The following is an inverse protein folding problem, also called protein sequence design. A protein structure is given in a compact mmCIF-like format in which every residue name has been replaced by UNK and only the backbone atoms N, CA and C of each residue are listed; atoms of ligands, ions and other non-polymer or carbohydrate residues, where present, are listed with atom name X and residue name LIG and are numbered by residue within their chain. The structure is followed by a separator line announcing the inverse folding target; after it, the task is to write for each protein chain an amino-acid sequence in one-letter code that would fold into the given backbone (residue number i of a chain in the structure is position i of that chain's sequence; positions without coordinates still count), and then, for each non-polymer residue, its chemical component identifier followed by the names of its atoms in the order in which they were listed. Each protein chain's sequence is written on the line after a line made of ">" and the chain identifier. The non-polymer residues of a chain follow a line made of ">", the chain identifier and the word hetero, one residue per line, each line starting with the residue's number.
data_IF_938058309128
#
_entry.id   IF_938058309128
#
_cell.length_a   1.000
_cell.length_b   1.000
_cell.length_c   1.000
_cell.angle_alpha   90.00
_cell.angle_beta   90.00
_cell.angle_gamma   90.00
#
_symmetry.space_group_name_H-M   'P 1'
#
loop_
_entity.id
_entity.type
_entity.pdbx_description
1 polymer ?
#
# COMPACT_ATOMS: atom_id res chain seq x y z
N UNK A 1 -15.79 3.18 30.54
CA UNK A 1 -16.83 4.16 29.22
C UNK A 1 -16.75 3.13 27.86
N UNK A 2 -17.83 3.63 27.50
CA UNK A 2 -18.12 3.21 26.31
C UNK A 2 -17.63 4.36 25.34
N UNK A 3 -16.69 3.81 24.83
CA UNK A 3 -16.43 4.50 23.48
C UNK A 3 -17.28 5.06 22.89
N UNK A 4 -18.13 6.30 22.00
CA UNK A 4 -19.02 6.49 20.76
C UNK A 4 -17.93 6.08 19.73
N UNK A 5 -18.25 4.75 18.75
CA UNK A 5 -17.73 4.29 17.26
C UNK A 5 -17.49 5.85 16.47
N UNK A 6 -17.02 6.45 16.51
CA UNK A 6 -16.15 7.28 15.55
C UNK A 6 -16.54 7.11 13.98
N UNK A 7 -17.29 8.33 12.76
CA UNK A 7 -17.54 7.82 11.21
C UNK A 7 -15.71 7.75 11.26
N UNK A 8 -15.74 6.93 9.87
CA UNK A 8 -14.63 6.83 8.98
C UNK A 8 -13.77 7.78 9.15
N UNK A 9 -14.84 9.54 8.62
CA UNK A 9 -14.24 10.77 8.28
C UNK A 9 -13.32 11.45 9.77
N UNK A 10 -14.57 10.96 11.31
CA UNK A 10 -13.69 11.32 12.20
C UNK A 10 -11.95 10.57 12.47
N UNK A 11 -11.92 9.48 12.05
CA UNK A 11 -10.96 8.64 12.38
C UNK A 11 -9.82 9.29 11.24
N UNK A 12 -10.35 9.60 9.87
CA UNK A 12 -9.44 10.67 8.83
C UNK A 12 -9.02 11.57 9.58
N UNK A 13 -9.68 12.36 9.78
CA UNK A 13 -9.44 13.61 10.92
C UNK A 13 -8.14 13.35 12.29
N UNK A 14 -8.58 12.07 12.96
CA UNK A 14 -7.44 11.48 14.00
C UNK A 14 -6.37 11.16 13.43
N UNK A 15 -6.21 10.34 12.30
CA UNK A 15 -4.70 10.14 11.42
C UNK A 15 -4.68 10.97 10.89
N UNK A 16 -4.76 12.35 10.82
CA UNK A 16 -4.35 13.08 9.77
C UNK A 16 -4.69 13.48 8.05
N UNK A 17 -5.38 12.08 7.69
CA UNK A 17 -5.52 11.90 6.28
C UNK A 17 -7.11 12.92 5.96
N UNK A 18 -6.18 14.12 4.59
CA UNK A 18 -6.66 15.04 4.08
C UNK A 18 -7.48 14.29 2.97
N UNK A 19 -9.04 14.88 3.52
CA UNK A 19 -10.07 14.80 1.75
C UNK A 19 -10.92 15.26 1.41
N UNK A 20 -11.11 15.39 0.23
CA UNK A 20 -11.96 16.07 -0.65
C UNK A 20 -13.27 16.28 -0.56
N UNK A 21 -13.34 17.34 -0.49
CA UNK A 21 -14.86 17.97 0.20
C UNK A 21 -15.97 17.40 -0.70
N UNK A 22 -17.03 16.58 -0.94
CA UNK A 22 -18.13 15.95 -1.14
C UNK A 22 -17.31 15.14 -2.08
N UNK A 23 -16.30 14.54 -2.09
CA UNK A 23 -15.89 13.24 -2.84
C UNK A 23 -16.49 12.14 -2.44
N UNK A 24 -17.27 11.59 -3.44
CA UNK A 24 -18.08 10.37 -3.22
C UNK A 24 -17.65 8.54 -2.46
N UNK A 25 -17.68 9.28 -1.20
CA UNK A 25 -17.41 7.53 -0.60
C UNK A 25 -18.54 7.07 -0.36
N UNK A 26 -18.97 6.28 -1.63
CA UNK A 26 -20.36 5.74 -0.71
C UNK A 26 -20.28 4.38 0.16
N UNK A 27 -21.41 4.56 0.67
CA UNK A 27 -21.43 3.49 2.13
C UNK A 27 -20.62 2.31 1.85
N UNK A 28 -20.46 1.78 0.36
CA UNK A 28 -19.68 0.58 0.09
C UNK A 28 -18.29 0.56 0.63
N UNK A 29 -17.54 1.88 1.09
CA UNK A 29 -16.37 1.87 1.34
C UNK A 29 -16.70 0.84 2.86
N UNK A 30 -17.30 1.01 3.48
CA UNK A 30 -17.58 0.40 4.70
C UNK A 30 -17.65 -0.79 4.99
N UNK A 31 -17.91 -1.37 3.44
CA UNK A 31 -18.27 -2.75 3.00
C UNK A 31 -16.50 -3.91 2.78
N UNK A 32 -15.40 -2.56 3.04
CA UNK A 32 -14.19 -3.20 2.85
C UNK A 32 -13.64 -4.01 3.97
N UNK A 33 -13.24 -5.52 3.91
CA UNK A 33 -12.88 -5.94 5.28
C UNK A 33 -11.72 -5.62 6.17
N UNK A 34 -11.41 -4.61 5.53
CA UNK A 34 -10.43 -3.48 6.50
C UNK A 34 -11.22 -2.69 7.51
N UNK A 35 -10.62 -2.75 8.28
CA UNK A 35 -11.74 -1.66 9.30
C UNK A 35 -10.92 -0.03 8.79
N UNK A 36 -11.96 0.61 9.54
CA UNK A 36 -11.77 1.62 8.97
C UNK A 36 -10.65 2.95 9.50
N UNK A 37 -10.32 2.30 10.74
CA UNK A 37 -8.86 2.45 11.42
C UNK A 37 -7.61 2.18 10.82
N UNK A 38 -7.75 0.79 10.34
CA UNK A 38 -6.95 0.50 9.52
C UNK A 38 -6.13 1.42 8.19
N UNK A 39 -7.72 1.35 7.72
CA UNK A 39 -7.40 2.73 6.02
C UNK A 39 -6.35 3.77 6.67
N UNK A 40 -7.21 4.26 7.24
CA UNK A 40 -6.93 5.68 8.06
C UNK A 40 -5.58 5.63 8.01
N UNK A 41 -4.63 4.30 8.97
CA UNK A 41 -3.26 4.36 9.36
C UNK A 41 -2.46 4.13 8.20
N UNK A 42 -2.74 3.38 7.35
CA UNK A 42 -2.21 2.61 5.73
C UNK A 42 -1.64 4.02 5.41
N UNK A 43 -3.12 4.63 4.92
CA UNK A 43 -3.30 6.00 4.11
C UNK A 43 -2.02 6.50 4.56
N UNK A 44 -1.95 7.52 6.14
CA UNK A 44 -1.04 8.24 6.39
C UNK A 44 0.57 7.44 6.44
N UNK A 45 0.33 6.44 7.17
CA UNK A 45 1.40 5.83 6.92
C UNK A 45 2.26 6.35 5.73
N UNK A 46 1.56 5.72 4.31
CA UNK A 46 2.34 5.47 2.83
C UNK A 46 1.91 7.21 2.89
N UNK A 47 1.23 8.17 2.72
CA UNK A 47 1.53 9.58 2.29
C UNK A 47 2.48 10.19 3.16
N UNK A 48 2.51 9.84 4.11
CA UNK A 48 3.88 10.63 4.72
C UNK A 48 5.00 10.17 4.15
N UNK A 49 5.11 8.72 4.04
CA UNK A 49 6.43 8.85 3.36
C UNK A 49 6.93 8.98 1.62
N UNK A 50 5.73 8.74 0.97
CA UNK A 50 5.85 9.50 -0.27
C UNK A 50 6.37 11.03 -0.28
N UNK A 51 5.57 11.90 0.70
CA UNK A 51 5.48 13.15 0.73
C UNK A 51 7.20 13.00 1.05
N UNK A 52 7.75 12.72 1.77
CA UNK A 52 8.98 12.92 2.15
C UNK A 52 9.93 12.78 1.20
N UNK A 53 9.68 11.63 0.57
CA UNK A 53 10.12 10.96 -0.88
C UNK A 53 10.52 12.58 -1.90
N UNK A 54 8.77 12.61 -1.78
CA UNK A 54 8.69 13.94 -2.96
C UNK A 54 9.80 14.90 -2.53
N UNK A 55 9.68 15.89 -1.92
CA UNK A 55 10.35 16.82 -0.68
C UNK A 55 11.92 16.76 -0.92
N UNK A 56 12.30 14.90 -0.48
CA UNK A 56 13.66 15.13 -0.92
C UNK A 56 14.36 14.64 -2.14
N UNK A 57 13.53 14.50 -3.39
CA UNK A 57 13.97 14.57 -4.77
C UNK A 57 13.89 16.03 -5.19
N UNK A 58 12.71 17.12 -4.47
CA UNK A 58 12.99 18.16 -5.09
C UNK A 58 14.40 19.25 -4.39
N UNK A 59 14.63 18.65 -3.62
CA UNK A 59 16.00 19.37 -3.05
C UNK A 59 17.11 18.39 -3.04
N UNK A 60 17.13 17.40 -4.26
CA UNK A 60 18.25 17.18 -4.40
C UNK A 60 18.79 16.29 -4.32
N UNK A 61 18.71 15.89 -2.93
CA UNK A 61 19.59 14.90 -2.44
C UNK A 61 19.62 13.29 -2.57
N UNK A 62 18.48 13.09 -3.42
CA UNK A 62 18.33 11.56 -4.37
C UNK A 62 19.69 11.83 -5.03
N UNK A 63 20.91 11.10 -5.41
CA UNK A 63 22.14 10.64 -5.65
C UNK A 63 21.93 9.59 -6.42
N UNK A 64 22.47 9.66 -7.39
CA UNK A 64 23.28 8.06 -7.95
C UNK A 64 22.60 7.55 -9.13
N UNK A 65 21.30 7.92 -10.08
CA UNK A 65 20.84 6.88 -10.87
C UNK A 65 20.29 8.04 -12.40
N UNK A 66 19.90 7.57 -13.42
CA UNK A 66 19.31 7.68 -14.28
C UNK A 66 17.88 8.07 -14.21
N UNK A 67 17.00 7.28 -13.42
CA UNK A 67 15.90 7.32 -13.37
C UNK A 67 15.64 8.42 -11.79
N UNK A 68 16.48 9.09 -11.32
CA UNK A 68 16.46 9.67 -10.02
C UNK A 68 15.36 9.76 -9.45
N UNK A 69 14.28 11.01 -10.42
CA UNK A 69 13.08 11.87 -10.21
C UNK A 69 12.03 10.27 -10.21
N UNK A 70 12.24 8.97 -10.76
CA UNK A 70 10.79 8.35 -11.03
C UNK A 70 11.19 7.37 -9.12
N UNK A 71 10.02 7.31 -8.71
CA UNK A 71 9.91 6.12 -7.91
C UNK A 71 8.35 5.84 -7.73
N UNK A 72 8.32 4.18 -7.21
CA UNK A 72 7.39 3.70 -7.02
C UNK A 72 6.88 3.79 -5.54
N UNK A 73 5.41 3.40 -5.54
CA UNK A 73 4.61 2.85 -4.40
C UNK A 73 3.88 1.58 -4.56
N UNK A 74 4.24 0.41 -3.65
CA UNK A 74 3.35 -0.60 -3.85
C UNK A 74 2.60 -1.05 -2.67
N UNK A 75 1.21 -1.64 -3.26
CA UNK A 75 0.63 -1.61 -2.32
C UNK A 75 -0.12 -2.93 -2.13
N UNK A 76 -0.26 -4.00 -1.94
CA UNK A 76 -1.08 -5.33 -2.46
C UNK A 76 -1.47 -5.58 -1.20
N UNK A 77 -2.32 -4.82 0.00
CA UNK A 77 -3.63 -5.22 0.49
C UNK A 77 -4.71 -5.96 -0.27
N UNK A 78 -5.63 -6.84 0.44
CA UNK A 78 -6.58 -7.32 -0.10
C UNK A 78 -7.63 -6.33 -1.34
N UNK A 79 -7.66 -5.68 -0.72
CA UNK A 79 -8.37 -4.04 -1.82
C UNK A 79 -8.05 -3.90 -2.54
N UNK A 80 -6.19 -3.78 -2.48
CA UNK A 80 -5.87 -2.80 -3.46
C UNK A 80 -4.25 -3.94 -4.40
N UNK A 81 -4.99 -5.01 -4.09
CA UNK A 81 -4.18 -5.99 -4.79
C UNK A 81 -5.38 -6.79 -6.23
N UNK A 82 -5.40 -6.15 -7.46
CA UNK A 82 -6.37 -6.63 -8.39
C UNK A 82 -6.12 -8.25 -8.73
N UNK A 83 -5.29 -9.03 -8.00
CA UNK A 83 -5.15 -10.65 -8.05
C UNK A 83 -6.18 -11.27 -7.09
N UNK A 84 -6.79 -10.51 -6.82
CA UNK A 84 -8.02 -11.12 -5.34
C UNK A 84 -9.00 -10.56 -5.46
N UNK A 85 -10.67 -11.44 -5.39
CA UNK A 85 -11.42 -11.10 -5.98
C UNK A 85 -12.27 -9.61 -5.20
N UNK A 86 -11.38 -8.73 -4.19
CA UNK A 86 -11.72 -7.78 -3.28
C UNK A 86 -11.05 -6.38 -3.48
N UNK A 87 -10.59 -6.51 -4.59
CA UNK A 87 -10.08 -4.82 -5.11
C UNK A 87 -11.36 -3.85 -5.15
N UNK A 88 -10.87 -2.98 -3.92
CA UNK A 88 -11.79 -2.04 -3.92
C UNK A 88 -11.15 -0.94 -4.41
N UNK A 89 -11.00 -0.11 -5.66
CA UNK A 89 -11.16 0.83 -6.33
C UNK A 89 -11.03 2.81 -5.00
N UNK A 90 -12.19 2.44 -4.37
CA UNK A 90 -12.37 3.82 -3.75
C UNK A 90 -11.07 3.53 -2.48
N UNK A 91 -10.44 2.94 -2.15
CA UNK A 91 -9.68 3.19 -1.00
C UNK A 91 -8.43 3.72 -1.82
N UNK A 92 -8.25 2.92 -3.00
CA UNK A 92 -7.15 3.49 -3.86
C UNK A 92 -7.38 5.11 -3.75
N UNK A 93 -8.31 5.35 -4.30
CA UNK A 93 -8.74 6.54 -4.70
C UNK A 93 -9.04 7.73 -3.53
N UNK A 94 -9.48 7.40 -2.44
CA UNK A 94 -8.88 7.55 -0.82
C UNK A 94 -7.27 8.42 -0.47
N UNK A 95 -6.78 7.32 -0.91
CA UNK A 95 -5.20 7.26 -0.68
C UNK A 95 -4.33 8.16 -1.76
N UNK A 96 -5.01 8.26 -2.76
CA UNK A 96 -4.65 9.58 -4.00
C UNK A 96 -4.55 10.79 -3.68
N UNK A 97 -6.47 10.94 -2.83
CA UNK A 97 -6.50 12.82 -3.11
C UNK A 97 -5.63 12.96 -1.43
N UNK A 98 -5.87 12.04 -0.47
CA UNK A 98 -4.88 12.75 0.99
C UNK A 98 -3.46 13.37 -0.04
N UNK A 99 -2.63 12.10 -0.42
CA UNK A 99 -1.83 12.56 -1.17
C UNK A 99 -1.39 13.72 -1.81
N UNK A 100 -2.72 14.15 -2.52
CA UNK A 100 -2.77 15.41 -3.60
C UNK A 100 -2.95 16.57 -3.12
N UNK A 101 -4.05 16.17 -1.37
CA UNK A 101 -4.21 17.59 -0.82
C UNK A 101 -2.68 17.88 -0.10
N UNK A 102 -1.77 16.85 0.81
CA UNK A 102 -0.98 17.11 1.16
C UNK A 102 0.32 17.82 0.45
N UNK A 103 0.24 17.77 -1.13
CA UNK A 103 1.15 17.98 -2.34
C UNK A 103 0.45 19.59 -2.63
N UNK A 104 -0.49 19.60 -2.96
CA UNK A 104 -1.12 20.83 -4.00
C UNK A 104 -2.07 21.96 -2.68
N UNK A 105 -2.28 21.54 -1.63
CA UNK A 105 -2.36 22.23 -0.25
C UNK A 105 -1.44 23.20 0.32
N UNK A 106 -1.15 21.78 1.42
CA UNK A 106 0.25 22.40 2.60
C UNK A 106 1.21 22.44 1.68
N UNK A 107 1.84 22.14 0.69
CA UNK A 107 3.11 22.38 -0.05
C UNK A 107 3.16 23.36 -1.32
N UNK A 108 1.70 23.73 -1.59
CA UNK A 108 1.22 24.71 -2.39
C UNK A 108 1.64 24.10 -4.29
N UNK A 109 2.02 23.22 -4.36
CA UNK A 109 2.41 22.11 -5.48
C UNK A 109 1.75 22.41 -6.74
N UNK A 110 1.65 22.59 -7.96
CA UNK A 110 0.94 21.53 -9.06
C UNK A 110 1.00 20.39 -9.64
N UNK A 111 0.43 19.30 -9.28
CA UNK A 111 0.55 18.23 -9.05
C UNK A 111 -0.38 17.44 -10.26
N UNK A 112 -0.17 16.96 -11.42
CA UNK A 112 -0.66 16.43 -12.32
C UNK A 112 -0.84 14.87 -11.74
N UNK A 113 -2.12 14.63 -11.83
CA UNK A 113 -2.17 12.97 -12.06
C UNK A 113 -2.41 12.38 -13.41
N UNK A 114 -1.57 11.78 -13.81
CA UNK A 114 -1.94 10.98 -14.78
C UNK A 114 -2.66 9.27 -14.73
N UNK A 115 -3.62 8.67 -15.60
CA UNK A 115 -4.36 7.57 -15.77
C UNK A 115 -4.35 7.23 -17.07
N UNK A 116 -4.60 5.68 -17.33
CA UNK A 116 -4.75 5.15 -18.58
C UNK A 116 -6.35 5.26 -18.98
N UNK A 117 -6.48 5.73 -19.63
CA UNK A 117 -8.11 6.08 -20.55
C UNK A 117 -8.49 4.29 -21.16
N UNK A 118 -9.70 4.40 -21.17
CA UNK A 118 -10.39 3.75 -22.27
C UNK A 118 -10.32 4.20 -23.44
N UNK A 119 -10.11 5.56 -23.75
CA UNK A 119 -10.01 6.07 -25.32
C UNK A 119 -8.86 6.52 -25.58
N UNK A 120 -7.71 5.84 -25.05
CA UNK A 120 -5.92 6.03 -25.61
C UNK A 120 -5.62 4.51 -25.41
N UNK A 121 -6.46 3.80 -24.84
CA UNK A 121 -5.98 2.23 -24.37
C UNK A 121 -7.16 0.92 -24.85
N UNK A 122 -8.06 1.58 -25.00
CA UNK A 122 -9.30 0.80 -25.34
C UNK A 122 -10.03 -0.18 -24.48
N UNK A 123 -9.02 -1.34 -24.23
CA UNK A 123 -9.45 -2.33 -23.13
C UNK A 123 -8.39 -2.09 -22.29
N UNK A 124 -9.22 -1.27 -20.81
CA UNK A 124 -8.60 -1.12 -19.31
C UNK A 124 -8.42 -2.53 -18.65
N UNK A 125 -7.01 -2.85 -17.78
CA UNK A 125 -7.27 -4.00 -17.22
C UNK A 125 -7.91 -3.08 -15.92
N UNK A 126 -8.45 -4.11 -14.78
CA UNK A 126 -9.33 -3.96 -13.85
C UNK A 126 -9.02 -3.15 -12.48
N UNK A 127 -7.34 -2.96 -12.65
CA UNK A 127 -6.51 -1.99 -11.57
C UNK A 127 -6.96 -0.31 -11.90
N UNK A 128 -7.54 0.12 -13.16
CA UNK A 128 -7.40 1.12 -13.70
C UNK A 128 -8.84 1.40 -14.67
N UNK A 129 -10.03 0.58 -14.95
CA UNK A 129 -10.95 0.61 -15.24
C UNK A 129 -12.06 1.73 -14.40
N UNK A 130 -12.39 2.29 -15.13
CA UNK A 130 -12.92 3.40 -14.66
C UNK A 130 -12.29 4.61 -13.93
N UNK A 131 -11.21 4.33 -13.57
CA UNK A 131 -10.21 5.65 -12.39
C UNK A 131 -10.38 6.56 -12.96
N UNK A 132 -10.03 6.94 -13.97
CA UNK A 132 -10.08 8.80 -14.85
C UNK A 132 -11.93 9.22 -14.52
N UNK A 133 -12.30 8.47 -14.68
CA UNK A 133 -13.69 8.73 -14.74
C UNK A 133 -14.55 9.14 -13.36
N UNK A 134 -13.85 8.53 -12.51
CA UNK A 134 -14.40 8.62 -10.83
C UNK A 134 -13.49 9.91 -10.35
N UNK A 135 -12.08 10.00 -10.92
CA UNK A 135 -11.20 11.12 -10.29
C UNK A 135 -11.80 12.31 -10.91
N UNK A 136 -12.30 12.57 -12.45
CA UNK A 136 -12.87 13.47 -12.97
C UNK A 136 -14.41 13.66 -12.68
N UNK A 137 -14.98 13.45 -12.22
CA UNK A 137 -15.85 13.26 -11.47
C UNK A 137 -16.25 13.72 -9.79
N UNK A 138 -14.98 13.35 -9.02
CA UNK A 138 -14.59 13.64 -8.02
C UNK A 138 -14.53 15.09 -7.71
N UNK A 139 -13.41 15.83 -9.01
CA UNK A 139 -12.91 17.02 -8.89
C UNK A 139 -14.23 18.39 -9.54
N UNK A 140 -15.19 17.54 -10.22
CA UNK A 140 -16.04 18.25 -10.51
C UNK A 140 -17.39 18.92 -9.67
N UNK A 141 -17.48 17.56 -8.53
CA UNK A 141 -17.94 17.61 -7.61
C UNK A 141 -17.57 18.67 -6.48
N UNK A 142 -16.23 18.92 -6.38
CA UNK A 142 -15.53 19.41 -5.45
C UNK A 142 -14.57 20.67 -5.55
N UNK A 143 -14.80 20.94 -7.13
CA UNK A 143 -13.78 22.11 -7.18
C UNK A 143 -14.06 23.11 -6.63
N UNK A 144 -15.58 23.47 -6.97
CA UNK A 144 -16.64 24.82 -6.28
C UNK A 144 -16.36 25.31 -4.71
N UNK A 145 -16.08 23.82 -3.86
CA UNK A 145 -15.08 24.32 -2.72
C UNK A 145 -13.76 24.69 -2.37
N UNK A 146 -12.99 24.19 -3.38
CA UNK A 146 -11.95 24.27 -3.42
C UNK A 146 -11.71 25.58 -3.50
N UNK A 147 -10.36 26.42 -2.91
CA UNK A 147 -9.47 27.49 -2.94
C UNK A 147 -8.96 27.15 -4.06
N UNK A 148 -8.68 29.10 -5.05
CA UNK A 148 -8.56 29.23 -6.56
C UNK A 148 -7.22 28.30 -6.70
N UNK A 149 -6.14 28.69 -5.57
CA UNK A 149 -4.72 28.30 -5.63
C UNK A 149 -4.52 26.10 -5.75
N UNK A 150 -5.60 25.71 -4.92
CA UNK A 150 -6.08 24.28 -5.26
C UNK A 150 -6.53 24.05 -6.51
N UNK A 151 -7.86 24.42 -7.11
CA UNK A 151 -8.26 24.03 -8.35
C UNK A 151 -7.12 24.44 -9.43
N UNK A 152 -6.04 25.85 -9.27
CA UNK A 152 -5.45 26.03 -10.48
C UNK A 152 -4.09 24.62 -10.70
N UNK A 153 -3.54 24.67 -9.09
CA UNK A 153 -2.81 23.29 -8.98
C UNK A 153 -3.34 22.03 -9.45
N UNK A 154 -4.60 21.74 -8.87
CA UNK A 154 -4.81 19.70 -9.18
C UNK A 154 -4.99 19.60 -10.66
N UNK A 155 -4.34 18.99 -11.33
CA UNK A 155 -4.53 18.95 -13.09
C UNK A 155 -4.72 16.86 -12.56
N UNK A 156 -5.55 16.67 -13.50
CA UNK A 156 -6.11 15.10 -14.44
C UNK A 156 -6.08 15.37 -15.71
N UNK A 157 -5.04 14.19 -16.35
CA UNK A 157 -4.83 13.57 -17.71
C UNK A 157 -4.80 12.13 -18.38
N UNK A 158 -4.60 12.41 -19.27
CA UNK A 158 -4.22 10.68 -19.79
C UNK A 158 -2.93 10.30 -19.34
N UNK A 159 -2.50 9.57 -20.04
CA UNK A 159 -0.78 8.82 -19.78
C UNK A 159 -0.72 8.97 -21.11
N UNK A 160 0.19 9.95 -21.08
CA UNK A 160 0.87 10.35 -22.68
C UNK A 160 1.93 11.53 -22.71
N UNK A 161 3.07 11.49 -23.29
CA UNK A 161 4.04 12.45 -23.42
C UNK A 161 3.16 14.44 -24.07
N UNK A 162 2.63 13.73 -24.88
CA UNK A 162 1.27 14.80 -25.22
C UNK A 162 0.43 15.31 -24.01
N UNK A 163 0.30 15.18 -22.61
CA UNK A 163 -0.50 15.40 -21.76
C UNK A 163 0.90 16.14 -20.38
N UNK A 164 2.10 16.34 -21.25
CA UNK A 164 3.28 16.97 -20.33
C UNK A 164 3.01 18.20 -20.68
N UNK A 165 2.89 18.79 -19.16
CA UNK A 165 3.03 20.37 -19.16
C UNK A 165 4.00 20.53 -18.18
N UNK A 166 4.92 21.90 -18.81
CA UNK A 166 6.33 22.38 -18.53
C UNK A 166 5.82 23.11 -16.63
N UNK A 167 4.90 23.68 -16.33
CA UNK A 167 4.63 24.22 -15.39
C UNK A 167 3.90 23.43 -13.77
N UNK A 168 4.24 22.11 -14.19
CA UNK A 168 3.56 21.19 -13.20
C UNK A 168 5.13 20.57 -12.35
N UNK A 169 4.85 20.96 -11.43
CA UNK A 169 6.00 20.65 -9.61
C UNK A 169 6.41 18.92 -9.92
N UNK A 170 4.96 18.04 -9.37
CA UNK A 170 4.98 16.93 -9.24
C UNK A 170 3.90 16.05 -10.45
N UNK A 171 4.53 14.39 -10.29
CA UNK A 171 3.26 14.19 -11.37
C UNK A 171 2.95 12.83 -10.72
N UNK A 172 2.00 12.02 -10.79
CA UNK A 172 1.64 10.96 -10.25
C UNK A 172 0.92 9.98 -11.13
N UNK A 173 1.43 8.85 -11.70
CA UNK A 173 0.86 8.17 -12.61
C UNK A 173 0.20 6.87 -11.84
N UNK A 174 -1.06 6.82 -11.73
CA UNK A 174 -2.18 5.94 -11.33
C UNK A 174 -2.15 4.56 -11.92
N UNK A 175 -1.95 3.64 -11.35
CA UNK A 175 -1.96 2.06 -11.62
C UNK A 175 -1.57 1.43 -13.22
N UNK A 176 -0.58 2.57 -13.74
CA UNK A 176 -0.20 2.12 -15.13
C UNK A 176 0.56 0.89 -15.12
N UNK A 177 -0.86 -0.09 -15.70
CA UNK A 177 -1.21 -1.44 -15.95
C UNK A 177 -0.90 -1.74 -17.28
N UNK A 178 -0.08 -2.73 -17.22
CA UNK A 178 0.44 -2.91 -19.12
C UNK A 178 -0.94 -4.05 -19.43
N UNK A 179 -1.32 -3.92 -20.91
CA UNK A 179 -2.48 -4.84 -21.35
C UNK A 179 -1.62 -6.15 -22.34
N UNK A 180 -2.75 -6.87 -22.32
CA UNK A 180 -1.80 -7.74 -23.38
C UNK A 180 -2.37 -7.28 -25.05
N UNK A 181 -1.09 -7.08 -25.71
CA UNK A 181 -1.26 -6.08 -26.74
C UNK A 181 -0.91 -4.50 -26.68
N UNK A 182 -0.81 -4.21 -25.22
CA UNK A 182 -1.06 -2.66 -25.61
C UNK A 182 -0.01 -2.57 -23.97
N UNK A 183 1.30 -2.60 -24.46
CA UNK A 183 2.20 -2.26 -23.53
C UNK A 183 2.22 -0.77 -22.57
N UNK A 184 1.71 -0.16 -21.97
CA UNK A 184 1.50 1.13 -21.26
C UNK A 184 3.08 1.18 -20.77
N UNK A 185 3.71 0.70 -20.14
CA UNK A 185 4.98 0.74 -19.78
C UNK A 185 5.94 1.85 -21.20
N UNK A 186 5.79 1.33 -22.24
CA UNK A 186 6.31 2.16 -23.65
C UNK A 186 6.32 3.86 -22.99
N UNK A 187 4.70 4.15 -23.14
CA UNK A 187 4.07 5.66 -22.55
C UNK A 187 4.81 5.87 -21.55
N UNK A 188 4.79 5.07 -20.46
CA UNK A 188 5.59 5.80 -18.93
C UNK A 188 6.72 6.32 -19.44
N UNK A 189 7.53 5.04 -20.08
CA UNK A 189 9.20 6.00 -20.42
C UNK A 189 9.01 6.71 -21.73
N UNK A 190 8.15 7.26 -22.36
CA UNK A 190 8.07 8.27 -22.98
C UNK A 190 7.30 9.63 -22.38
N UNK A 191 6.48 9.44 -21.60
CA UNK A 191 6.38 10.43 -20.49
C UNK A 191 6.94 11.05 -19.45
N UNK A 192 8.01 9.75 -19.30
CA UNK A 192 9.38 10.07 -17.94
C UNK A 192 10.34 11.21 -18.36
N UNK A 193 10.60 10.72 -19.89
CA UNK A 193 11.88 11.73 -20.51
C UNK A 193 11.18 12.91 -20.99
N UNK A 194 9.77 13.31 -21.37
CA UNK A 194 9.58 14.07 -21.68
C UNK A 194 9.01 15.16 -20.32
N UNK A 195 9.23 14.64 -19.16
CA UNK A 195 9.18 15.63 -17.99
C UNK A 195 10.67 15.69 -17.74
N UNK A 196 11.54 15.19 -17.76
CA UNK A 196 12.91 15.21 -17.38
C UNK A 196 13.03 14.68 -16.45
N UNK A 197 14.11 15.14 -15.80
CA UNK A 197 14.81 14.32 -14.41
C UNK A 197 14.97 15.20 -13.15
N UNK A 198 14.53 16.37 -13.15
CA UNK A 198 14.06 17.42 -11.87
C UNK A 198 12.96 17.47 -11.25
N UNK A 199 12.08 17.06 -11.78
CA UNK A 199 10.43 17.12 -11.46
C UNK A 199 10.03 15.25 -11.06
N UNK A 200 9.66 15.52 -9.80
CA UNK A 200 9.89 14.15 -9.21
C UNK A 200 8.30 13.19 -9.87
N UNK A 201 8.50 11.96 -10.19
CA UNK A 201 7.45 11.04 -10.91
C UNK A 201 7.31 9.85 -10.07
N UNK A 202 5.83 10.15 -9.69
CA UNK A 202 5.63 8.79 -8.40
C UNK A 202 4.29 7.59 -9.12
N UNK A 203 4.84 6.69 -9.31
CA UNK A 203 4.38 5.80 -9.80
C UNK A 203 3.23 4.88 -8.55
N UNK A 204 1.85 5.25 -8.36
CA UNK A 204 1.25 4.30 -7.21
C UNK A 204 0.79 2.87 -8.24
N UNK A 205 0.74 1.96 -7.30
CA UNK A 205 0.95 0.80 -7.60
C UNK A 205 1.27 0.26 -9.28
N UNK A 206 2.01 0.29 -9.82
CA UNK A 206 2.96 0.15 -11.16
C UNK A 206 2.81 -1.59 -11.42
N UNK A 207 2.11 -1.92 -12.35
CA UNK A 207 2.00 -3.16 -13.15
C UNK A 207 2.75 -3.35 -14.56
N UNK A 208 4.09 -2.79 -14.32
CA UNK A 208 5.04 -2.36 -15.61
C UNK A 208 5.86 -3.81 -16.40
N UNK A 209 5.01 -4.98 -15.21
CA UNK A 209 5.88 -6.37 -15.76
C UNK A 209 5.57 -6.72 -16.56
N UNK A 210 5.99 -7.88 -17.60
CA UNK A 210 5.71 -8.20 -19.09
C UNK A 210 4.03 -9.13 -18.85
N UNK A 211 3.37 -9.11 -19.78
CA UNK A 211 2.27 -9.80 -19.74
C UNK A 211 2.52 -10.67 -20.89
N UNK A 212 2.81 -12.07 -20.88
CA UNK A 212 2.56 -12.81 -22.40
C UNK A 212 1.06 -12.90 -23.23
N UNK A 213 1.38 -13.17 -24.45
CA UNK A 213 0.17 -13.58 -25.73
C UNK A 213 -0.54 -14.53 -24.67
N UNK A 214 -1.81 -14.98 -25.18
CA UNK A 214 -2.17 -16.27 -25.38
C UNK A 214 -1.76 -17.24 -25.97
N UNK A 215 -0.66 -17.38 -26.58
CA UNK A 215 0.12 -18.16 -27.49
C UNK A 215 1.51 -18.36 -26.38
N UNK A 216 1.67 -17.83 -25.37
CA UNK A 216 2.70 -18.00 -24.73
C UNK A 216 3.91 -17.02 -25.24
N UNK A 217 3.98 -16.01 -26.54
CA UNK A 217 5.09 -15.29 -26.79
C UNK A 217 4.91 -14.12 -26.26
N UNK A 218 6.01 -13.52 -25.75
CA UNK A 218 6.41 -12.57 -25.25
C UNK A 218 6.78 -11.50 -26.20
N UNK A 219 6.51 -10.44 -26.02
CA UNK A 219 7.19 -9.30 -27.12
C UNK A 219 8.89 -8.87 -27.22
N UNK A 220 9.39 -9.27 -28.22
CA UNK A 220 10.89 -9.49 -28.03
C UNK A 220 11.64 -7.86 -28.21
N UNK A 221 10.71 -7.09 -29.06
CA UNK A 221 11.29 -5.88 -29.55
C UNK A 221 10.75 -4.98 -27.85
N UNK A 222 12.23 -3.62 -27.93
CA UNK A 222 12.17 -3.31 -26.55
C UNK A 222 11.91 -3.93 -25.37
N UNK A 223 11.99 -5.18 -25.22
CA UNK A 223 12.34 -5.89 -24.05
C UNK A 223 13.04 -5.49 -23.35
N UNK A 224 14.42 -5.82 -23.52
CA UNK A 224 15.49 -5.11 -22.62
C UNK A 224 15.37 -3.72 -21.81
N UNK A 225 15.08 -2.44 -22.80
CA UNK A 225 14.80 -1.69 -22.52
C UNK A 225 13.43 -1.34 -21.68
N UNK A 226 12.43 -2.00 -21.67
CA UNK A 226 11.52 -2.25 -20.49
C UNK A 226 11.66 -2.53 -19.31
N UNK A 227 12.69 -3.63 -19.36
CA UNK A 227 12.83 -4.51 -17.95
C UNK A 227 14.16 -3.49 -17.64
N UNK A 228 15.27 -2.83 -17.59
CA UNK A 228 16.09 -2.11 -17.33
C UNK A 228 15.57 -0.98 -17.05
N UNK A 229 14.54 -0.16 -17.53
CA UNK A 229 14.03 0.56 -17.41
C UNK A 229 13.28 0.39 -15.57
N UNK A 230 12.29 -0.67 -15.44
CA UNK A 230 11.59 -0.93 -14.49
C UNK A 230 12.63 -1.42 -13.62
N UNK A 231 13.44 -2.31 -13.59
CA UNK A 231 14.40 -2.72 -12.83
C UNK A 231 15.46 -1.47 -11.78
N UNK A 232 15.14 -0.29 -12.48
CA UNK A 232 15.89 0.83 -12.20
C UNK A 232 14.97 2.00 -11.20
N UNK A 233 13.65 1.72 -11.32
CA UNK A 233 12.22 2.40 -10.48
C UNK A 233 12.85 2.09 -8.56
N UNK A 234 13.12 3.36 -7.83
CA UNK A 234 13.39 2.97 -6.52
C UNK A 234 11.96 2.60 -6.25
N UNK A 235 11.76 1.81 -5.25
CA UNK A 235 10.19 1.58 -4.28
C UNK A 235 10.48 2.17 -3.19
N UNK A 236 9.90 3.66 -3.03
CA UNK A 236 9.67 4.81 -2.36
C UNK A 236 8.64 4.18 -1.24
N UNK A 237 7.73 3.22 -1.27
CA UNK A 237 6.59 2.51 -0.26
C UNK A 237 6.31 1.47 -0.67
N UNK A 238 6.61 0.45 0.26
CA UNK A 238 6.11 -0.99 -0.27
C UNK A 238 4.90 -1.42 1.37
N UNK A 239 4.22 -2.14 0.65
CA UNK A 239 3.50 -3.03 2.04
C UNK A 239 2.86 -4.29 0.64
N UNK A 240 3.09 -5.46 0.77
CA UNK A 240 2.80 -7.05 0.65
C UNK A 240 2.87 -7.95 1.50
N UNK A 241 1.61 -7.97 1.31
CA UNK A 241 0.60 -9.41 2.44
C UNK A 241 1.30 -10.82 1.67
N UNK A 242 2.03 -11.36 2.44
CA UNK A 242 2.60 -12.89 1.89
C UNK A 242 2.28 -14.09 2.62
N UNK A 243 1.32 -14.71 1.17
CA UNK A 243 0.72 -15.91 1.44
C UNK A 243 1.16 -17.19 1.30
N UNK A 244 1.03 -18.30 1.85
CA UNK A 244 0.95 -19.45 1.38
C UNK A 244 0.76 -19.58 0.14
N UNK A 245 1.70 -20.26 -1.05
CA UNK A 245 2.50 -20.31 -2.60
C UNK A 245 0.54 -21.28 -2.26
N UNK A 246 0.37 -20.83 -3.90
CA UNK A 246 -0.97 -21.50 -4.21
C UNK A 246 -2.45 -20.81 -3.77
N UNK A 247 -2.19 -20.74 -2.35
CA UNK A 247 -3.66 -20.32 -1.58
C UNK A 247 -3.71 -18.77 -1.16
N UNK A 248 -4.80 -18.28 -1.11
CA UNK A 248 -4.65 -17.00 -0.23
C UNK A 248 -4.67 -16.48 1.56
N UNK A 249 -4.66 -18.16 1.78
CA UNK A 249 -4.53 -17.85 3.31
C UNK A 249 -3.88 -19.28 3.57
N UNK A 250 -3.20 -19.46 5.01
CA UNK A 250 -2.84 -18.69 5.60
C UNK A 250 -1.56 -17.02 4.95
N UNK A 251 -2.17 -15.93 5.84
CA UNK A 251 -1.16 -14.97 5.99
C UNK A 251 0.01 -15.57 6.52
N UNK A 252 1.04 -15.70 6.30
CA UNK A 252 2.79 -15.45 6.53
C UNK A 252 3.82 -14.74 7.20
N UNK A 253 3.27 -13.36 7.06
CA UNK A 253 3.80 -12.27 6.61
C UNK A 253 3.32 -11.10 5.98
N UNK A 254 4.25 -10.37 6.23
CA UNK A 254 4.53 -8.61 5.62
C UNK A 254 5.80 -8.25 5.12
N UNK A 255 6.11 -7.61 3.56
CA UNK A 255 7.17 -6.91 3.68
C UNK A 255 6.93 -5.75 3.45
N UNK A 256 7.00 -4.81 4.24
CA UNK A 256 7.20 -3.53 4.34
C UNK A 256 8.29 -2.82 4.04
N UNK A 257 7.93 -1.31 3.37
CA UNK A 257 9.09 -0.47 3.49
C UNK A 257 8.61 0.75 3.33
N UNK A 258 8.70 1.99 4.55
CA UNK A 258 8.69 3.14 3.73
C UNK A 258 9.60 4.11 3.89
N UNK A 259 10.18 4.89 2.64
CA UNK A 259 10.85 6.14 2.88
C UNK A 259 11.20 6.88 3.78
N UNK A 260 12.61 6.99 4.25
CA UNK A 260 13.79 7.04 3.70
C UNK A 260 14.01 5.09 4.29
N UNK A 261 13.39 4.69 5.24
CA UNK A 261 13.76 3.09 6.09
C UNK A 261 13.83 2.13 5.26
N UNK A 262 14.46 0.86 5.23
CA UNK A 262 14.83 0.21 4.85
C UNK A 262 13.64 -1.08 4.83
N UNK A 263 14.14 -2.08 3.67
CA UNK A 263 12.81 -3.15 3.29
C UNK A 263 12.91 -4.24 4.74
N UNK A 264 11.96 -4.23 5.47
CA UNK A 264 11.47 -5.16 6.50
C UNK A 264 10.71 -6.49 6.42
N UNK A 265 10.70 -7.03 6.87
CA UNK A 265 10.11 -8.80 6.63
C UNK A 265 9.82 -8.84 7.92
N UNK A 266 8.45 -8.85 8.43
CA UNK A 266 7.54 -9.37 9.48
C UNK A 266 6.96 -10.83 9.13
N UNK A 267 7.39 -11.18 10.25
CA UNK A 267 6.17 -12.72 9.86
C UNK A 267 5.37 -12.60 10.90
N UNK A 268 4.35 -13.45 10.45
CA UNK A 268 3.05 -13.98 11.18
C UNK A 268 2.61 -14.89 12.10
N UNK A 269 2.94 -14.91 13.52
CA UNK A 269 2.74 -15.70 14.31
C UNK A 269 1.28 -15.50 14.60
N UNK A 270 0.09 -17.31 14.80
CA UNK A 270 -1.23 -17.39 15.21
C UNK A 270 -0.72 -18.20 15.66
N UNK A 271 -1.10 -17.87 17.40
CA UNK A 271 -1.52 -18.43 18.79
C UNK A 271 -2.75 -18.69 19.06
N UNK A 272 -3.33 -19.92 19.26
CA UNK A 272 -4.98 -20.21 19.37
C UNK A 272 -4.81 -20.74 20.75
N UNK A 273 -4.97 -19.53 21.80
CA UNK A 273 -5.45 -19.83 23.30
C UNK A 273 -6.62 -20.75 23.37
N UNK A 274 -6.94 -21.59 23.66
CA UNK A 274 -8.23 -22.33 24.79
C UNK A 274 -8.13 -22.28 26.12
N UNK A 275 -9.62 -21.40 25.96
CA UNK A 275 -10.26 -21.35 27.72
C UNK A 275 -11.28 -22.05 27.80
N UNK A 276 -11.06 -22.71 28.90
CA UNK A 276 -12.25 -23.50 29.29
C UNK A 276 -12.08 -24.96 28.93
N UNK A 277 -13.08 -25.88 28.77
CA UNK A 277 -12.93 -27.65 28.56
C UNK A 277 -14.41 -27.78 28.13
N UNK A 278 -14.35 -28.84 27.23
CA UNK A 278 -15.99 -29.07 26.68
C UNK A 278 -16.01 -28.52 25.70
N UNK A 279 -17.54 -28.03 25.64
CA UNK A 279 -18.41 -28.07 24.27
C UNK A 279 -18.63 -26.60 24.89
N UNK A 280 -18.22 -25.73 25.70
CA UNK A 280 -17.64 -24.27 26.15
C UNK A 280 -16.36 -24.05 25.93
N UNK A 281 -15.34 -24.33 25.18
CA UNK A 281 -14.08 -23.72 25.24
C UNK A 281 -14.11 -22.53 24.22
N UNK A 282 -13.42 -21.66 24.97
CA UNK A 282 -13.56 -20.43 24.10
C UNK A 282 -12.37 -20.63 23.02
N UNK A 283 -12.30 -20.12 21.69
CA UNK A 283 -10.42 -20.38 21.12
C UNK A 283 -10.38 -18.68 20.82
N UNK A 284 -9.38 -18.01 21.12
CA UNK A 284 -8.80 -16.84 21.46
C UNK A 284 -7.95 -17.09 20.48
N UNK A 285 -8.03 -16.71 19.64
CA UNK A 285 -6.62 -16.27 18.36
C UNK A 285 -5.60 -15.22 18.64
N UNK A 286 -5.12 -15.50 19.04
CA UNK A 286 -3.83 -14.10 19.12
C UNK A 286 -3.29 -14.22 17.69
N UNK A 287 -2.33 -12.91 17.29
CA UNK A 287 -1.77 -12.78 15.79
C UNK A 287 -0.58 -11.39 16.29
N UNK A 288 0.36 -11.94 16.36
CA UNK A 288 1.56 -11.48 16.18
C UNK A 288 2.50 -11.07 15.42
N UNK A 289 3.09 -9.82 15.18
CA UNK A 289 3.89 -9.75 14.18
C UNK A 289 5.29 -9.30 14.51
N UNK A 290 6.29 -10.59 14.14
CA UNK A 290 8.16 -10.46 14.93
C UNK A 290 8.82 -9.98 13.57
N UNK A 291 9.29 -8.74 13.76
CA UNK A 291 10.81 -8.32 12.52
C UNK A 291 11.47 -9.24 12.39
N UNK A 292 11.35 -10.01 11.66
CA UNK A 292 12.07 -11.16 11.23
C UNK A 292 13.68 -10.86 10.29
N UNK A 293 13.38 -10.02 9.67
CA UNK A 293 15.07 -9.44 8.90
C UNK A 293 14.64 -7.93 7.69
N UNK A 294 15.77 -7.59 7.88
CA UNK A 294 15.89 -6.11 7.24
C UNK A 294 17.07 -5.86 5.91
N UNK A 295 16.71 -5.67 4.75
CA UNK A 295 17.39 -5.14 3.71
C UNK A 295 17.28 -3.93 3.30
N UNK A 296 18.95 -3.13 2.99
CA UNK A 296 19.04 -1.99 2.56
C UNK A 296 18.23 -1.80 1.52
N UNK A 297 17.97 -0.12 1.44
CA UNK A 297 16.82 0.06 0.22
C UNK A 297 17.37 0.05 -0.81
N UNK A 298 18.54 -0.20 -1.03
CA UNK A 298 19.81 -0.20 -2.30
C UNK A 298 19.77 -1.77 -2.82
N UNK A 299 19.42 -2.15 -1.93
CA UNK A 299 19.16 -4.27 -1.88
C UNK A 299 17.86 -4.69 -2.04
N UNK A 300 16.94 -4.25 -2.42
CA UNK A 300 15.63 -5.29 -2.70
C UNK A 300 15.81 -6.67 -2.38
N UNK A 301 15.27 -7.28 -2.02
CA UNK A 301 15.13 -8.89 -1.63
C UNK A 301 14.39 -9.44 -2.68
N UNK A 302 14.64 -10.75 -3.16
CA UNK A 302 14.41 -11.67 -4.14
C UNK A 302 13.38 -12.40 -3.26
N UNK A 303 12.15 -13.22 -4.12
CA UNK A 303 11.30 -13.73 -3.76
C UNK A 303 11.77 -15.00 -2.80
N UNK A 304 13.30 -15.71 -3.51
CA UNK A 304 13.91 -16.82 -2.49
C UNK A 304 14.11 -16.51 -1.35
N UNK A 305 14.87 -15.05 -0.88
CA UNK A 305 15.17 -14.71 0.36
C UNK A 305 14.33 -14.36 1.33
N UNK A 306 13.12 -13.72 0.67
CA UNK A 306 11.79 -13.77 1.64
C UNK A 306 11.04 -14.87 1.90
N UNK A 307 11.31 -15.86 0.85
CA UNK A 307 10.71 -17.37 1.35
C UNK A 307 11.52 -18.46 2.16
N UNK A 308 13.02 -17.97 2.00
CA UNK A 308 13.74 -18.96 3.25
C UNK A 308 13.59 -18.28 4.26
N UNK A 309 14.05 -16.96 4.44
CA UNK A 309 13.66 -16.33 5.97
C UNK A 309 12.36 -16.70 6.27
N UNK A 310 10.93 -16.70 5.86
CA UNK A 310 10.16 -17.30 6.81
C UNK A 310 10.05 -18.30 6.69
N UNK A 311 10.78 -19.58 6.21
CA UNK A 311 10.81 -21.04 6.42
C UNK A 311 11.64 -21.34 7.53
N UNK A 312 12.73 -20.78 7.72
CA UNK A 312 13.59 -21.26 8.68
C UNK A 312 13.54 -20.88 9.85
N UNK A 313 13.02 -19.06 9.43
CA UNK A 313 12.23 -18.61 10.94
C UNK A 313 11.66 -19.64 12.10
N UNK A 314 11.58 -20.33 13.05
CA UNK A 314 11.23 -21.01 14.11
C UNK A 314 10.90 -19.55 15.54
N UNK A 315 9.94 -19.81 15.95
CA UNK A 315 9.48 -18.79 16.84
C UNK A 315 10.49 -19.40 18.21
N UNK A 316 11.04 -18.82 18.99
CA UNK A 316 11.46 -19.52 20.32
C UNK A 316 10.51 -19.80 21.89
N UNK A 317 10.46 -20.70 21.96
CA UNK A 317 8.37 -20.92 22.70
C UNK A 317 8.57 -20.01 24.13
N UNK A 318 8.05 -18.89 23.99
CA UNK A 318 7.57 -18.21 25.56
C UNK A 318 7.77 -19.79 26.62
N UNK A 319 8.21 -19.05 27.63
CA UNK A 319 8.22 -20.12 28.72
C UNK A 319 6.82 -20.23 29.17
N UNK A 320 6.62 -21.78 29.20
CA UNK A 320 5.11 -22.45 29.27
C UNK A 320 4.97 -22.34 30.92
N UNK A 321 4.85 -21.16 31.51
CA UNK A 321 4.61 -20.83 32.68
C UNK A 321 3.73 -19.83 33.28
N UNK A 322 2.20 -20.31 33.38
CA UNK A 322 1.34 -19.28 34.11
C UNK A 322 0.72 -20.23 34.30
N UNK A 323 1.46 -21.40 35.34
CA UNK A 323 0.29 -22.13 36.04
C UNK A 323 0.42 -20.97 37.30
N UNK A 324 -0.48 -21.32 38.28
CA UNK A 324 -1.48 -20.94 39.62
C UNK A 324 0.00 -21.00 40.62
N UNK A 325 0.11 -20.02 41.37
CA UNK A 325 0.98 -19.66 42.61
C UNK A 325 0.59 -21.19 43.49
N UNK A 326 2.35 -21.16 44.15
CA UNK A 326 2.78 -21.73 45.44
C UNK A 326 3.37 -21.10 45.48
N UNK A 327 4.36 -20.71 46.86
CA UNK A 327 5.05 -19.88 47.42
C UNK A 327 6.51 -21.04 47.92
N UNK A 328 7.69 -20.43 47.28
CA UNK A 328 8.82 -20.45 48.16
C UNK A 328 10.10 -19.60 47.73
N UNK A 329 10.92 -18.93 49.13
CA UNK A 329 12.23 -18.57 49.02
C UNK A 329 12.41 -17.54 48.15
N UNK A 330 13.53 -16.54 48.94
CA UNK A 330 14.18 -15.07 48.36
C UNK A 330 15.92 -15.86 48.49
N UNK A 331 16.13 -15.10 47.24
CA UNK A 331 17.63 -14.68 47.23
C UNK A 331 18.30 -13.94 46.23
N UNK A 332 18.66 -12.50 46.47
CA UNK A 332 19.60 -11.37 45.35
C UNK A 332 19.84 -11.88 44.29
N UNK A 333 19.53 -10.69 43.40
CA UNK A 333 20.67 -9.83 42.48
C UNK A 333 20.01 -9.01 41.69
N UNK A 334 20.82 -8.30 41.54
CA UNK A 334 20.29 -7.02 40.25
C UNK A 334 21.74 -6.06 39.79
N UNK A 335 21.37 -5.06 38.95
CA UNK A 335 19.98 -4.98 37.71
C UNK A 335 20.88 -5.78 36.44
N UNK A 336 21.32 -5.37 35.14
CA UNK A 336 21.01 -4.71 33.85
C UNK A 336 20.41 -5.09 32.72
N UNK A 337 19.52 -4.40 31.76
CA UNK A 337 18.84 -4.64 30.85
C UNK A 337 20.01 -4.19 29.25
N UNK A 338 19.85 -4.64 28.42
CA UNK A 338 19.27 -4.10 27.35
C UNK A 338 18.15 -4.24 26.58
N UNK A 339 16.90 -3.37 25.93
CA UNK A 339 15.87 -3.13 25.39
C UNK A 339 15.44 -3.96 24.04
N UNK A 340 14.52 -5.10 24.53
CA UNK A 340 13.71 -5.18 23.32
C UNK A 340 12.21 -4.86 23.83
N UNK A 341 11.62 -3.56 23.14
CA UNK A 341 10.32 -3.44 23.51
C UNK A 341 9.62 -4.17 22.45
N UNK A 342 8.40 -5.05 22.66
CA UNK A 342 7.86 -5.50 21.14
C UNK A 342 6.61 -4.59 21.33
N UNK A 343 6.41 -4.53 20.33
CA UNK A 343 5.30 -3.10 19.40
C UNK A 343 4.13 -3.82 19.71
N UNK A 344 3.07 -4.05 20.67
CA UNK A 344 1.89 -5.05 21.16
C UNK A 344 1.08 -3.89 20.34
N UNK A 345 0.45 -4.17 19.36
CA UNK A 345 -0.53 -3.87 18.20
C UNK A 345 -1.70 -4.11 19.10
N UNK A 346 -2.08 -3.31 20.26
CA UNK A 346 -3.41 -3.39 20.91
C UNK A 346 -4.68 -3.21 19.71
N UNK A 347 -5.15 -3.59 18.97
CA UNK A 347 -5.99 -3.87 17.90
C UNK A 347 -6.73 -4.39 18.45
N UNK A 348 -8.65 -3.95 19.20
CA UNK A 348 -9.38 -4.87 19.49
C UNK A 348 -9.72 -5.44 18.68
N UNK A 349 -9.21 -6.95 18.44
CA UNK A 349 -9.81 -7.95 17.08
C UNK A 349 -11.29 -8.07 17.20
N UNK A 350 -11.58 -7.24 16.72
CA UNK A 350 -13.84 -7.11 16.78
C UNK A 350 -14.18 -8.31 15.57
N UNK A 351 -14.27 -9.28 15.38
CA UNK A 351 -14.97 -10.06 14.27
C UNK A 351 -14.23 -10.19 13.03
N UNK A 352 -13.29 -10.87 12.52
CA UNK A 352 -13.25 -11.32 11.12
C UNK A 352 -13.71 -13.11 10.85
N UNK A 353 -14.89 -13.47 12.33
CA UNK A 353 -15.50 -14.82 12.08
C UNK A 353 -16.85 -14.92 11.26
N UNK A 354 -17.25 -13.89 10.49
CA UNK A 354 -18.63 -13.60 10.08
C UNK A 354 -19.17 -14.51 8.91
N UNK A 355 -17.80 -14.41 8.33
CA UNK A 355 -17.73 -14.91 6.47
C UNK A 355 -17.93 -16.70 6.71
N UNK A 356 -17.44 -17.11 7.33
CA UNK A 356 -17.59 -18.68 7.11
C UNK A 356 -19.19 -19.15 7.58
N UNK A 357 -19.95 -18.62 8.00
CA UNK A 357 -21.23 -19.40 8.46
C UNK A 357 -22.18 -19.77 7.59
N UNK A 358 -22.32 -18.69 6.41
CA UNK A 358 -23.38 -18.76 5.63
C UNK A 358 -23.38 -19.50 4.40
N UNK A 359 -22.47 -20.43 4.46
CA UNK A 359 -22.43 -21.64 3.05
C UNK A 359 -22.80 -22.58 3.41
N UNK A 360 -23.43 -23.26 4.58
CA UNK A 360 -23.81 -24.59 5.38
C UNK A 360 -25.39 -24.10 5.56
N UNK A 361 -26.20 -23.39 5.23
CA UNK A 361 -27.49 -23.30 5.57
C UNK A 361 -28.38 -23.04 4.39
N UNK A 362 -28.03 -23.68 2.58
CA UNK A 362 -29.24 -23.63 2.17
C UNK A 362 -29.38 -24.96 1.31
N UNK A 363 -30.11 -25.88 1.57
CA UNK A 363 -30.78 -27.08 0.85
C UNK A 363 -32.01 -27.16 1.15
#
# INVERSE_FOLDING_TARGET
>A
MCAVPFTELELDEEHGVQLVKNSRFTPRINQSPMSAHERAFYTDTMNTALVTAIDDVRQGKVNGSTCKNVMSATVLLPELNPALDIYDRRFLIKVIWDLVMRLADDRALTVQMMTQSATQFGGLPLSVAGLQKTLAADIRASSESWSEGLRTRVRLADLGPEHVTDDVDVFIFVSPTNAQGAPVVEQVMSTVERIGSERPILLINPRLGEVPSHSGVMQVQGRRERLDFVGQIPRAFVMELLYKSGTWYPLRGILFRAYPGDFELWKRWQDITVLGAGVQAEKIMREEFELLHTWPASSPPSRTEISDHIQNASRASLPANYEGSSDSDMSTASPTPPSSVPITFAVPVAIFSAALLYFSLLK
#
